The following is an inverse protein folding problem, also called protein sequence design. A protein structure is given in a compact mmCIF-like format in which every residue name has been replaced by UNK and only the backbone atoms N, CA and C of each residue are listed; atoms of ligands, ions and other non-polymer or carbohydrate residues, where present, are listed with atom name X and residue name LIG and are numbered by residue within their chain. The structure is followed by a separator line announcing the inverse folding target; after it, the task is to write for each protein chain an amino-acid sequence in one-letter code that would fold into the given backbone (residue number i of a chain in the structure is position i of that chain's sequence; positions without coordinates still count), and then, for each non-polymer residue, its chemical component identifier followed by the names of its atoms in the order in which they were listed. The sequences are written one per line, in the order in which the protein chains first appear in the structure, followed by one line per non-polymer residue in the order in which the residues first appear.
data_IF_485196994777
#
_entry.id   IF_485196994777
#
_cell.length_a   1.000
_cell.length_b   1.000
_cell.length_c   1.000
_cell.angle_alpha   90.00
_cell.angle_beta   90.00
_cell.angle_gamma   90.00
#
_symmetry.space_group_name_H-M   'P 1'
#
loop_
_entity.id
_entity.type
_entity.pdbx_description
1 polymer ?
#
# COMPACT_ATOMS: atom_id res chain seq x y z
N UNK A 1 -22.08 29.60 -6.36
CA UNK A 1 -21.77 29.68 -7.68
C UNK A 1 -21.00 27.86 -8.28
N UNK A 2 -22.09 27.17 -8.88
CA UNK A 2 -21.88 26.15 -8.95
C UNK A 2 -20.51 25.64 -9.84
N UNK A 3 -19.77 24.97 -9.02
CA UNK A 3 -18.60 24.54 -10.04
C UNK A 3 -18.66 24.02 -11.00
N UNK A 4 -18.49 24.36 -12.47
CA UNK A 4 -19.24 23.80 -13.00
C UNK A 4 -18.16 21.74 -13.14
N UNK A 5 -19.39 21.36 -13.26
CA UNK A 5 -18.10 19.26 -13.65
C UNK A 5 -17.20 19.61 -14.44
N UNK A 6 -15.87 19.16 -14.11
CA UNK A 6 -15.05 19.30 -15.61
C UNK A 6 -15.59 17.98 -16.65
N UNK A 7 -15.68 18.48 -17.55
CA UNK A 7 -16.00 17.96 -18.93
C UNK A 7 -16.22 16.32 -19.04
N UNK A 8 -14.66 16.35 -18.65
CA UNK A 8 -14.50 14.42 -18.88
C UNK A 8 -15.25 13.83 -17.86
N UNK A 9 -15.52 14.50 -16.91
CA UNK A 9 -16.37 12.99 -15.47
C UNK A 9 -17.83 12.77 -16.14
N UNK A 10 -17.60 12.86 -17.34
CA UNK A 10 -19.58 12.28 -17.28
C UNK A 10 -19.77 11.19 -18.34
N UNK A 11 -18.59 10.48 -18.80
CA UNK A 11 -18.82 9.32 -20.00
C UNK A 11 -18.58 7.98 -19.06
N UNK A 12 -20.33 6.74 -19.85
CA UNK A 12 -20.49 6.18 -19.32
C UNK A 12 -19.07 5.00 -18.74
N UNK A 13 -17.90 4.80 -19.37
CA UNK A 13 -16.56 4.29 -18.67
C UNK A 13 -16.57 4.81 -17.46
N UNK A 14 -16.35 6.26 -17.06
CA UNK A 14 -15.62 6.65 -15.89
C UNK A 14 -16.82 6.52 -14.76
N UNK A 15 -18.00 6.12 -15.42
CA UNK A 15 -19.26 5.74 -13.50
C UNK A 15 -18.91 4.36 -13.53
N UNK A 16 -18.66 3.60 -14.67
CA UNK A 16 -18.41 2.21 -14.41
C UNK A 16 -17.01 1.93 -13.15
N UNK A 17 -16.01 2.50 -13.90
CA UNK A 17 -14.32 2.57 -13.29
C UNK A 17 -14.47 3.44 -11.61
N UNK A 18 -15.63 4.34 -11.84
CA UNK A 18 -15.78 4.58 -10.39
C UNK A 18 -16.63 3.97 -9.38
N UNK A 19 -17.02 2.94 -9.76
CA UNK A 19 -18.08 2.17 -9.11
C UNK A 19 -17.38 1.48 -7.77
N UNK A 20 -17.84 1.88 -6.29
CA UNK A 20 -17.53 1.39 -6.02
C UNK A 20 -18.07 -0.59 -5.61
N UNK A 21 -18.93 -0.67 -6.41
CA UNK A 21 -19.84 -2.25 -6.20
C UNK A 21 -18.39 -2.81 -6.86
N UNK A 22 -18.01 -2.39 -8.30
CA UNK A 22 -16.77 -2.56 -8.63
C UNK A 22 -15.31 -2.85 -8.08
N UNK A 23 -15.38 -2.41 -7.47
CA UNK A 23 -14.45 -2.17 -6.61
C UNK A 23 -14.38 -3.29 -5.51
N UNK A 24 -15.30 -3.43 -4.62
CA UNK A 24 -15.93 -4.80 -3.85
C UNK A 24 -15.38 -6.08 -4.33
N UNK A 25 -15.94 -6.06 -6.14
CA UNK A 25 -15.91 -6.84 -6.64
C UNK A 25 -14.80 -7.59 -6.94
N UNK A 26 -14.00 -6.58 -7.29
CA UNK A 26 -12.52 -6.73 -8.10
C UNK A 26 -12.11 -7.43 -6.97
N UNK A 27 -11.68 -6.66 -5.41
CA UNK A 27 -11.35 -6.87 -4.57
C UNK A 27 -11.10 -8.27 -3.89
N UNK A 28 -12.42 -8.85 -3.96
CA UNK A 28 -13.29 -10.10 -3.86
C UNK A 28 -12.50 -11.50 -4.72
N UNK A 29 -12.89 -11.24 -6.24
CA UNK A 29 -12.12 -12.17 -7.03
C UNK A 29 -10.45 -11.78 -7.27
N UNK A 30 -9.61 -11.08 -6.07
CA UNK A 30 -8.52 -11.01 -6.07
C UNK A 30 -7.85 -12.07 -4.99
N UNK A 31 -9.05 -11.63 -3.97
CA UNK A 31 -8.84 -12.50 -2.84
C UNK A 31 -8.82 -13.99 -2.78
N UNK A 32 -9.87 -14.21 -3.42
CA UNK A 32 -10.52 -15.30 -4.12
C UNK A 32 -9.61 -16.63 -4.92
N UNK A 33 -8.32 -15.66 -5.35
CA UNK A 33 -7.95 -16.42 -6.87
C UNK A 33 -6.33 -16.33 -5.81
N UNK A 34 -6.21 -15.25 -4.95
CA UNK A 34 -4.88 -15.50 -4.45
C UNK A 34 -4.57 -16.65 -3.63
N UNK A 35 -6.07 -16.96 -2.63
CA UNK A 35 -6.15 -17.81 -1.98
C UNK A 35 -5.70 -18.94 -2.58
N UNK A 36 -6.49 -19.48 -3.55
CA UNK A 36 -5.88 -20.27 -4.93
C UNK A 36 -4.69 -20.61 -5.12
N UNK A 37 -4.04 -19.28 -5.19
CA UNK A 37 -2.61 -19.67 -5.74
C UNK A 37 -1.68 -19.26 -4.90
N UNK A 38 -1.94 -19.48 -3.49
CA UNK A 38 -1.07 -19.99 -2.35
C UNK A 38 -1.23 -21.35 -2.04
N UNK A 39 -2.89 -21.96 -2.07
CA UNK A 39 -2.61 -23.66 -2.01
C UNK A 39 -2.35 -24.36 -2.88
N UNK A 40 -2.47 -23.66 -4.43
CA UNK A 40 -1.56 -24.67 -4.93
C UNK A 40 -0.01 -24.45 -5.16
N UNK A 41 1.14 -25.09 -5.19
CA UNK A 41 2.40 -25.06 -5.45
C UNK A 41 3.01 -23.91 -6.30
N UNK A 42 3.79 -23.27 -6.26
CA UNK A 42 3.93 -22.26 -7.56
C UNK A 42 5.26 -22.36 -8.31
N UNK A 43 5.13 -22.36 -9.43
CA UNK A 43 6.98 -22.65 -10.08
C UNK A 43 7.60 -24.12 -9.86
N UNK A 44 6.48 -24.98 -9.58
CA UNK A 44 6.94 -26.35 -9.90
C UNK A 44 6.89 -26.84 -10.91
N UNK A 45 7.26 -28.13 -11.46
CA UNK A 45 7.65 -28.74 -12.81
C UNK A 45 6.43 -29.30 -13.38
N UNK A 46 6.14 -29.30 -14.65
CA UNK A 46 4.95 -29.96 -15.31
C UNK A 46 4.49 -31.46 -14.59
N UNK A 47 5.23 -31.87 -14.46
CA UNK A 47 5.30 -33.60 -13.77
C UNK A 47 4.56 -33.20 -13.24
N UNK A 48 5.20 -32.71 -11.64
CA UNK A 48 5.11 -32.34 -10.65
C UNK A 48 3.28 -32.65 -10.37
N UNK A 49 3.26 -31.29 -11.07
CA UNK A 49 1.61 -31.00 -11.50
C UNK A 49 0.80 -32.32 -12.11
N UNK A 50 1.02 -32.79 -12.52
CA UNK A 50 0.35 -33.89 -13.75
C UNK A 50 0.15 -35.13 -12.41
N UNK A 51 1.20 -35.66 -11.69
CA UNK A 51 0.94 -36.66 -10.70
C UNK A 51 0.67 -36.25 -9.59
N UNK A 52 0.45 -34.78 -8.92
CA UNK A 52 -0.21 -34.56 -7.45
C UNK A 52 -1.25 -34.70 -8.16
N UNK A 53 -2.23 -33.86 -9.13
CA UNK A 53 -3.57 -33.47 -9.42
C UNK A 53 -4.09 -34.09 -10.48
N UNK A 54 -3.78 -34.72 -10.99
CA UNK A 54 -4.12 -36.14 -12.36
C UNK A 54 -4.31 -34.71 -13.26
N UNK A 55 -4.95 -36.33 -14.76
CA UNK A 55 -4.81 -35.21 -16.02
C UNK A 55 -5.56 -34.49 -16.38
N UNK A 56 -7.24 -33.92 -15.61
CA UNK A 56 -8.13 -33.17 -15.71
C UNK A 56 -7.32 -31.94 -15.03
N UNK A 57 -6.99 -31.75 -13.72
CA UNK A 57 -6.55 -30.71 -13.22
C UNK A 57 -5.47 -29.74 -13.67
N UNK A 58 -4.44 -30.63 -13.90
CA UNK A 58 -3.43 -30.09 -14.83
C UNK A 58 -4.06 -29.81 -15.79
N UNK A 59 -4.87 -29.83 -16.83
CA UNK A 59 -5.38 -29.14 -17.85
C UNK A 59 -6.22 -27.36 -17.63
N UNK A 60 -6.05 -27.52 -16.24
CA UNK A 60 -6.91 -26.35 -16.17
C UNK A 60 -5.31 -25.52 -15.29
N UNK A 61 -4.84 -26.12 -14.66
CA UNK A 61 -3.37 -25.30 -14.37
C UNK A 61 -2.99 -24.72 -15.37
N UNK A 62 -2.90 -25.75 -16.41
CA UNK A 62 -2.19 -25.42 -17.22
C UNK A 62 -2.88 -24.22 -18.17
N UNK A 63 -3.65 -24.25 -18.71
CA UNK A 63 -4.70 -23.27 -19.36
C UNK A 63 -4.55 -22.05 -18.43
N UNK A 64 -4.97 -21.90 -17.20
CA UNK A 64 -5.25 -20.47 -16.43
C UNK A 64 -3.73 -19.78 -15.71
N UNK A 65 -2.61 -20.73 -16.25
CA UNK A 65 -1.44 -20.87 -15.84
C UNK A 65 -1.15 -20.51 -13.89
N UNK A 66 -1.90 -21.63 -13.09
CA UNK A 66 -1.92 -21.24 -12.06
C UNK A 66 -0.82 -21.94 -11.25
N UNK A 67 0.04 -22.33 -11.82
CA UNK A 67 1.22 -22.94 -11.62
C UNK A 67 2.20 -21.85 -11.33
N UNK A 68 1.81 -20.46 -11.92
CA UNK A 68 2.25 -18.67 -11.79
C UNK A 68 1.29 -18.20 -12.00
N UNK A 69 0.28 -18.19 -10.69
CA UNK A 69 -0.84 -17.48 -10.87
C UNK A 69 -0.75 -15.97 -10.66
N UNK A 70 0.66 -15.45 -9.93
CA UNK A 70 0.28 -14.31 -10.01
C UNK A 70 1.09 -13.60 -10.97
N UNK A 71 1.78 -13.88 -12.10
CA UNK A 71 2.46 -13.69 -13.30
C UNK A 71 1.52 -13.92 -14.28
N UNK A 72 0.02 -14.52 -14.25
CA UNK A 72 -1.15 -14.77 -15.31
C UNK A 72 -1.62 -13.39 -15.58
N UNK A 73 -1.67 -13.77 -16.84
CA UNK A 73 -2.49 -12.82 -17.82
C UNK A 73 -3.72 -12.07 -17.18
N UNK A 74 -4.72 -12.99 -16.74
CA UNK A 74 -5.58 -12.58 -15.73
C UNK A 74 -5.85 -11.99 -14.57
N UNK A 75 -4.34 -12.58 -13.76
CA UNK A 75 -4.04 -11.91 -12.83
C UNK A 75 -3.91 -10.30 -12.90
N UNK A 76 -2.73 -10.04 -13.81
CA UNK A 76 -2.34 -8.71 -13.97
C UNK A 76 -3.71 -7.78 -14.56
N UNK A 77 -4.49 -8.69 -15.13
CA UNK A 77 -5.80 -7.67 -16.07
C UNK A 77 -6.61 -7.42 -14.58
N UNK A 78 -7.08 -8.64 -13.89
CA UNK A 78 -7.97 -7.88 -12.19
C UNK A 78 -6.93 -6.90 -11.57
N UNK A 79 -5.66 -6.99 -11.63
CA UNK A 79 -4.88 -6.18 -10.80
C UNK A 79 -5.20 -4.71 -11.25
N UNK A 80 -4.75 -4.65 -12.52
CA UNK A 80 -4.75 -3.61 -13.06
C UNK A 80 -6.15 -2.71 -13.49
N UNK A 81 -7.06 -3.23 -13.65
CA UNK A 81 -8.60 -2.69 -13.19
C UNK A 81 -8.73 -2.75 -11.90
N UNK A 82 -8.38 -3.37 -10.80
CA UNK A 82 -8.84 -2.53 -9.66
C UNK A 82 -7.73 -0.80 -9.40
N UNK A 83 -6.23 -1.21 -9.79
CA UNK A 83 -5.70 0.04 -10.23
C UNK A 83 -6.40 1.01 -10.51
N UNK A 84 -6.87 0.65 -11.48
CA UNK A 84 -7.37 1.60 -12.52
C UNK A 84 -8.90 2.14 -11.65
N UNK A 85 -9.47 1.49 -11.49
CA UNK A 85 -10.69 2.07 -10.20
C UNK A 85 -10.26 2.60 -9.33
N UNK A 86 -9.10 1.96 -8.15
CA UNK A 86 -9.16 3.19 -7.47
C UNK A 86 -8.18 4.75 -7.62
N UNK A 87 -7.85 4.58 -8.82
CA UNK A 87 -7.31 6.42 -9.22
C UNK A 87 -8.50 6.86 -10.11
N UNK A 88 -9.15 6.37 -10.57
CA UNK A 88 -10.69 6.97 -11.20
C UNK A 88 -11.31 7.59 -9.91
N UNK A 89 -11.41 6.67 -8.60
CA UNK A 89 -12.42 6.89 -7.82
C UNK A 89 -11.45 7.99 -6.55
N UNK A 90 -10.36 8.06 -6.92
CA UNK A 90 -9.42 8.73 -5.93
C UNK A 90 -9.47 10.28 -6.52
N UNK A 91 -9.50 10.25 -7.93
CA UNK A 91 -9.42 11.37 -8.73
C UNK A 91 -11.15 12.10 -8.75
N UNK A 92 -11.81 11.12 -8.78
CA UNK A 92 -13.33 11.48 -8.58
C UNK A 92 -13.23 12.55 -7.51
N UNK A 93 -13.26 12.23 -6.25
CA UNK A 93 -13.77 12.35 -4.68
C UNK A 93 -12.76 13.83 -4.64
N UNK A 94 -11.46 13.79 -5.17
CA UNK A 94 -10.41 15.11 -5.06
C UNK A 94 -11.23 16.52 -4.92
N UNK A 95 -11.77 16.91 -6.04
CA UNK A 95 -12.45 18.50 -5.90
C UNK A 95 -13.45 18.31 -4.51
N UNK A 96 -14.32 17.34 -4.39
CA UNK A 96 -15.14 17.81 -3.33
C UNK A 96 -14.56 17.69 -1.86
N UNK A 97 -13.36 17.10 -1.79
CA UNK A 97 -12.86 16.99 -0.44
C UNK A 97 -11.94 18.56 -0.76
N UNK A 98 -11.39 18.86 -1.71
CA UNK A 98 -10.46 20.35 -1.38
C UNK A 98 -11.96 21.31 -1.00
N UNK A 99 -12.49 20.90 -1.52
CA UNK A 99 -13.81 21.97 -1.21
C UNK A 99 -14.31 21.69 0.22
N UNK A 100 -14.43 20.96 0.82
CA UNK A 100 -14.17 20.65 2.20
C UNK A 100 -13.68 21.25 2.80
N UNK A 101 -11.81 20.87 2.45
CA UNK A 101 -10.87 21.03 2.96
C UNK A 101 -10.46 22.45 3.27
N UNK A 102 -10.90 23.56 2.46
CA UNK A 102 -10.95 24.99 1.75
C UNK A 102 -12.15 25.66 2.50
N UNK A 103 -12.95 25.01 3.30
CA UNK A 103 -14.54 25.41 3.22
C UNK A 103 -14.03 26.25 4.77
N UNK A 104 -14.43 27.39 4.22
CA UNK A 104 -14.85 28.60 5.40
C UNK A 104 -16.12 28.41 6.27
N UNK A 105 -15.11 27.68 7.22
CA UNK A 105 -16.49 27.03 8.86
C UNK A 105 -17.05 28.60 9.75
N UNK A 106 -16.52 29.99 9.64
CA UNK A 106 -16.86 30.83 10.03
C UNK A 106 -17.64 31.44 9.41
N UNK A 107 -18.03 31.43 7.75
CA UNK A 107 -18.99 31.90 7.43
C UNK A 107 -20.36 31.37 7.36
N UNK A 108 -20.75 30.49 8.84
CA UNK A 108 -21.75 30.01 9.00
C UNK A 108 -22.90 30.99 9.49
N UNK A 109 -24.24 30.63 8.77
CA UNK A 109 -25.66 31.36 9.40
C UNK A 109 -25.45 30.87 10.73
N UNK A 110 -25.89 32.24 11.28
CA UNK A 110 -26.13 32.11 12.90
C UNK A 110 -27.80 31.58 13.57
N UNK A 111 -28.47 31.72 12.33
CA UNK A 111 -29.69 30.78 12.79
C UNK A 111 -29.60 29.46 12.58
N UNK A 112 -28.57 28.95 11.50
CA UNK A 112 -28.48 27.73 11.86
C UNK A 112 -27.48 27.24 13.04
N UNK A 113 -26.58 28.05 13.58
CA UNK A 113 -25.81 27.37 14.77
C UNK A 113 -27.08 27.78 15.69
N UNK A 114 -27.83 28.90 16.03
CA UNK A 114 -28.97 28.27 16.93
C UNK A 114 -29.50 27.12 16.83
N UNK A 115 -30.01 26.55 15.38
CA UNK A 115 -30.84 25.51 15.50
C UNK A 115 -30.07 23.96 15.42
N UNK A 116 -28.72 24.12 15.86
CA UNK A 116 -28.06 22.50 15.79
C UNK A 116 -28.50 21.87 17.01
N UNK A 117 -28.25 20.70 17.40
CA UNK A 117 -29.34 20.02 18.61
C UNK A 117 -27.83 19.98 19.67
N UNK A 118 -26.78 20.26 19.34
CA UNK A 118 -26.04 20.34 20.27
C UNK A 118 -25.89 21.61 20.83
N UNK A 119 -26.22 22.26 21.15
CA UNK A 119 -25.79 23.81 22.05
C UNK A 119 -26.23 23.79 23.58
N UNK A 120 -25.61 24.71 24.25
CA UNK A 120 -25.65 25.88 25.63
C UNK A 120 -25.78 26.82 25.47
N UNK A 121 -27.01 27.41 25.85
CA UNK A 121 -27.03 29.12 25.32
C UNK A 121 -27.17 29.19 27.10
N UNK A 122 -26.38 30.42 27.50
CA UNK A 122 -26.22 31.40 28.62
C UNK A 122 -26.64 32.24 28.68
N UNK A 123 -27.38 33.02 29.40
CA UNK A 123 -28.02 34.87 30.08
C UNK A 123 -27.52 35.01 30.60
N UNK A 124 -27.06 36.02 30.66
CA UNK A 124 -26.19 36.96 31.57
C UNK A 124 -27.01 38.63 32.03
N UNK A 125 -27.90 38.42 33.14
CA UNK A 125 -28.81 39.53 33.46
C UNK A 125 -28.52 40.82 33.32
N UNK A 126 -27.06 40.76 33.90
CA UNK A 126 -26.04 42.09 34.28
C UNK A 126 -25.85 42.77 33.10
N UNK A 127 -26.00 43.65 32.59
CA UNK A 127 -25.04 44.47 31.30
C UNK A 127 -23.45 44.58 31.81
N UNK A 128 -23.05 43.61 30.76
CA UNK A 128 -21.72 43.65 30.95
C UNK A 128 -20.77 44.51 29.91
N UNK A 129 -20.11 45.45 30.47
CA UNK A 129 -18.66 46.16 30.02
C UNK A 129 -18.06 45.33 29.10
N UNK A 130 -17.39 46.46 28.47
CA UNK A 130 -16.21 45.67 27.32
C UNK A 130 -15.45 45.02 28.18
N UNK A 131 -15.04 45.54 29.17
CA UNK A 131 -13.92 45.11 30.03
C UNK A 131 -14.44 43.48 30.33
N UNK A 132 -15.57 43.31 31.13
CA UNK A 132 -15.55 41.69 31.40
C UNK A 132 -15.91 41.17 29.90
N UNK A 133 -16.59 41.66 29.01
CA UNK A 133 -16.96 40.57 28.17
C UNK A 133 -15.16 40.48 27.36
N UNK A 134 -14.41 41.32 27.47
CA UNK A 134 -12.85 40.94 27.26
C UNK A 134 -12.36 39.03 28.04
N UNK A 135 -12.48 39.68 29.39
CA UNK A 135 -12.57 38.81 30.65
C UNK A 135 -12.71 37.71 30.24
N UNK A 136 -14.45 37.26 30.04
CA UNK A 136 -14.84 36.23 29.51
C UNK A 136 -14.78 35.59 28.46
N UNK A 137 -14.09 36.15 27.17
CA UNK A 137 -13.63 35.65 25.79
C UNK A 137 -12.11 34.88 26.51
N UNK A 138 -11.37 35.72 27.27
CA UNK A 138 -9.74 35.55 27.58
C UNK A 138 -10.01 33.71 28.59
N UNK A 139 -10.80 33.61 29.05
CA UNK A 139 -10.95 32.35 29.79
C UNK A 139 -11.34 31.22 29.07
N UNK A 140 -12.04 31.96 28.23
CA UNK A 140 -12.94 30.77 27.01
C UNK A 140 -11.34 30.46 26.04
N UNK A 141 -10.73 31.51 25.48
CA UNK A 141 -9.67 31.08 25.12
C UNK A 141 -8.72 29.98 25.91
N UNK A 142 -8.55 30.43 27.02
CA UNK A 142 -8.18 29.53 27.62
C UNK A 142 -8.31 27.94 27.62
N UNK A 143 -9.63 27.47 27.96
CA UNK A 143 -10.49 26.41 27.79
C UNK A 143 -10.39 25.91 26.47
N UNK A 144 -10.73 26.36 25.62
CA UNK A 144 -11.16 26.30 24.16
C UNK A 144 -9.63 26.01 23.64
N UNK A 145 -8.72 26.75 23.41
CA UNK A 145 -7.07 26.49 22.62
C UNK A 145 -7.51 27.37 21.41
N UNK A 146 -6.83 27.33 20.43
CA UNK A 146 -6.68 28.21 19.36
C UNK A 146 -8.13 28.00 18.69
N UNK A 147 -8.49 29.36 18.30
CA UNK A 147 -9.98 29.23 17.41
C UNK A 147 -9.66 30.59 16.65
N UNK A 148 -10.35 30.57 15.61
CA UNK A 148 -11.00 31.70 14.99
C UNK A 148 -11.40 32.40 15.47
N UNK A 149 -12.00 34.17 15.06
CA UNK A 149 -12.99 35.19 15.20
C UNK A 149 -13.45 35.66 14.55
N UNK A 150 -15.09 35.78 13.85
CA UNK A 150 -15.03 36.48 13.12
C UNK A 150 -16.51 37.60 13.95
N UNK A 151 -16.10 39.02 13.83
CA UNK A 151 -16.61 40.30 14.61
C UNK A 151 -18.51 40.53 13.50
N UNK A 152 -19.24 41.06 14.16
CA UNK A 152 -20.32 41.59 13.41
C UNK A 152 -21.05 40.33 12.78
N UNK A 153 -21.31 39.21 13.74
CA UNK A 153 -22.49 38.70 12.46
C UNK A 153 -23.71 38.39 13.71
N UNK A 154 -24.60 39.27 13.27
CA UNK A 154 -26.05 39.80 13.63
C UNK A 154 -25.79 40.10 15.15
N UNK A 155 -24.90 41.24 14.93
CA UNK A 155 -24.75 42.21 16.52
C UNK A 155 -24.16 41.42 17.51
N UNK A 156 -23.04 40.00 17.08
CA UNK A 156 -22.47 39.16 18.23
C UNK A 156 -21.24 38.67 17.76
N UNK A 157 -20.27 38.25 18.33
CA UNK A 157 -19.00 37.83 17.77
C UNK A 157 -19.12 35.98 17.79
N UNK A 158 -18.40 35.71 16.73
CA UNK A 158 -18.54 34.10 16.24
C UNK A 158 -17.16 33.53 16.55
N UNK A 159 -16.87 32.73 17.26
CA UNK A 159 -15.79 32.36 17.83
C UNK A 159 -15.81 30.40 17.07
N UNK A 160 -14.88 29.63 16.20
CA UNK A 160 -14.68 28.64 15.58
C UNK A 160 -13.85 27.94 16.47
N UNK A 161 -13.75 26.60 17.12
CA UNK A 161 -12.24 25.83 16.86
C UNK A 161 -12.25 24.76 16.16
N UNK A 162 -11.80 24.45 15.67
CA UNK A 162 -12.02 22.87 14.62
C UNK A 162 -10.41 22.05 14.63
N UNK A 163 -10.55 20.58 14.90
CA UNK A 163 -9.66 20.33 14.92
C UNK A 163 -10.05 18.72 14.02
N UNK A 164 -8.42 17.90 13.28
CA UNK A 164 -8.47 17.16 12.80
C UNK A 164 -8.96 17.44 11.05
N UNK A 165 -8.57 18.64 10.44
CA UNK A 165 -8.98 18.93 9.00
C UNK A 165 -7.84 17.84 8.41
N UNK A 166 -6.87 17.30 8.79
CA UNK A 166 -5.90 16.13 7.86
C UNK A 166 -7.16 14.88 7.71
N UNK A 167 -7.59 14.49 8.58
CA UNK A 167 -8.37 12.93 8.02
C UNK A 167 -8.97 13.47 6.82
N UNK A 168 -9.37 14.60 5.92
CA UNK A 168 -9.76 14.47 4.36
C UNK A 168 -9.17 13.94 3.90
N UNK A 169 -7.83 13.88 4.12
CA UNK A 169 -6.66 13.78 3.36
C UNK A 169 -6.59 11.69 3.62
N UNK A 170 -6.59 10.75 4.74
CA UNK A 170 -6.73 9.79 5.28
C UNK A 170 -6.83 8.62 3.70
N UNK A 171 -8.26 8.96 3.57
CA UNK A 171 -8.30 7.58 2.11
C UNK A 171 -7.31 7.95 0.87
N UNK A 172 -6.66 9.23 0.60
CA UNK A 172 -5.93 9.49 -0.41
C UNK A 172 -4.70 8.45 0.26
N UNK A 173 -3.96 9.04 1.29
CA UNK A 173 -2.69 8.42 1.62
C UNK A 173 -3.00 6.67 1.78
N UNK A 174 -4.16 6.04 2.07
CA UNK A 174 -4.35 4.42 1.92
C UNK A 174 -4.39 4.22 0.58
N UNK A 175 -5.42 4.84 -0.91
CA UNK A 175 -4.95 4.43 -1.99
C UNK A 175 -3.73 4.61 -2.56
N UNK A 176 -3.21 5.89 -2.24
CA UNK A 176 -1.54 6.17 -2.44
C UNK A 176 -0.58 4.84 -2.11
N UNK A 177 -0.47 4.47 -1.02
CA UNK A 177 -0.16 3.21 -0.25
C UNK A 177 -0.10 1.89 -1.14
N UNK A 178 -0.89 1.77 -1.30
CA UNK A 178 -1.96 0.46 -2.13
C UNK A 178 -0.94 0.60 -3.38
N UNK A 179 -1.05 1.77 -4.18
CA UNK A 179 -0.45 1.59 -5.89
C UNK A 179 0.91 1.90 -5.57
N UNK A 180 1.40 2.28 -4.57
CA UNK A 180 2.80 2.14 -4.47
C UNK A 180 3.15 0.86 -4.76
N UNK A 181 2.50 0.29 -3.64
CA UNK A 181 3.00 -1.05 -3.54
C UNK A 181 2.71 -2.06 -4.59
N UNK A 182 1.69 -1.91 -5.34
CA UNK A 182 1.23 -2.35 -6.72
C UNK A 182 2.43 -2.37 -7.45
N UNK A 183 2.77 -0.90 -7.64
CA UNK A 183 3.76 -0.39 -8.75
C UNK A 183 5.23 -0.99 -8.49
N UNK A 184 5.14 -0.92 -7.24
CA UNK A 184 6.45 -1.89 -6.90
C UNK A 184 6.82 -3.17 -6.81
N UNK A 185 5.41 -3.85 -6.96
CA UNK A 185 5.78 -5.20 -7.43
C UNK A 185 5.52 -5.26 -8.89
N UNK A 186 4.86 -4.59 -10.18
CA UNK A 186 5.00 -4.95 -11.03
C UNK A 186 6.28 -4.65 -11.91
N UNK A 187 7.12 -3.58 -11.34
CA UNK A 187 8.60 -2.95 -11.53
C UNK A 187 9.54 -4.20 -10.83
N UNK A 188 9.17 -4.97 -9.93
CA UNK A 188 9.73 -6.63 -9.88
C UNK A 188 9.78 -7.71 -10.54
N UNK A 189 8.51 -7.55 -11.34
CA UNK A 189 8.10 -8.54 -11.96
C UNK A 189 8.21 -8.37 -13.43
N UNK A 190 8.70 -7.03 -13.82
CA UNK A 190 8.88 -7.03 -15.26
C UNK A 190 10.85 -6.64 -15.06
N UNK A 191 11.26 -5.97 -13.91
CA UNK A 191 12.60 -5.68 -14.31
C UNK A 191 13.89 -6.80 -13.03
N UNK A 192 12.54 -7.28 -12.45
CA UNK A 192 14.14 -8.22 -11.44
C UNK A 192 13.78 -9.73 -12.45
N UNK A 193 14.62 -10.61 -11.77
CA UNK A 193 15.03 -12.00 -12.20
C UNK A 193 15.42 -12.77 -11.10
N UNK A 194 15.18 -14.10 -10.89
CA UNK A 194 14.96 -15.05 -9.74
C UNK A 194 15.71 -15.89 -10.50
N UNK A 195 16.69 -16.79 -9.60
CA UNK A 195 17.26 -18.05 -10.09
C UNK A 195 17.84 -18.92 -8.93
N UNK A 196 18.38 -20.01 -9.30
CA UNK A 196 19.33 -20.54 -8.17
C UNK A 196 20.21 -21.46 -8.86
N UNK A 197 21.69 -21.62 -7.96
CA UNK A 197 22.67 -22.13 -8.02
C UNK A 197 22.90 -23.51 -6.83
N UNK A 198 23.86 -24.41 -7.85
CA UNK A 198 24.70 -25.06 -7.14
C UNK A 198 25.75 -24.78 -6.48
N UNK A 199 26.29 -24.32 -5.39
CA UNK A 199 27.39 -23.60 -5.18
C UNK A 199 27.86 -24.48 -3.60
N UNK A 200 29.13 -25.56 -4.27
CA UNK A 200 29.64 -26.15 -3.21
C UNK A 200 30.93 -25.22 -1.80
N UNK A 201 31.21 -25.70 -0.81
CA UNK A 201 32.10 -25.36 0.03
C UNK A 201 33.87 -25.02 -1.16
N UNK A 202 34.07 -24.11 -1.03
CA UNK A 202 35.49 -23.65 -1.83
C UNK A 202 35.09 -22.95 -2.90
N UNK A 203 34.08 -23.54 -4.22
CA UNK A 203 33.90 -22.89 -5.38
C UNK A 203 33.27 -21.45 -5.06
N UNK A 204 33.60 -20.55 -6.85
CA UNK A 204 32.57 -19.52 -6.72
C UNK A 204 31.77 -19.73 -7.73
N UNK A 205 30.97 -18.76 -8.49
CA UNK A 205 30.52 -18.50 -9.57
C UNK A 205 30.05 -16.89 -9.13
N UNK A 206 29.35 -16.60 -10.94
CA UNK A 206 29.62 -15.35 -11.09
C UNK A 206 28.46 -15.00 -11.60
N UNK A 207 26.81 -15.93 -11.99
CA UNK A 207 25.67 -16.44 -12.69
C UNK A 207 25.00 -17.14 -11.56
N UNK A 208 23.68 -16.63 -11.89
CA UNK A 208 22.45 -17.94 -11.67
C UNK A 208 21.82 -18.39 -12.82
N UNK A 209 20.69 -19.50 -12.11
CA UNK A 209 20.37 -20.21 -13.52
C UNK A 209 18.67 -19.56 -13.18
N UNK A 210 18.38 -18.94 -14.53
CA UNK A 210 16.71 -19.16 -14.33
C UNK A 210 15.89 -20.08 -14.17
N UNK A 211 15.17 -19.88 -13.12
CA UNK A 211 14.32 -20.90 -12.87
C UNK A 211 13.10 -21.07 -14.11
N UNK A 212 12.75 -19.86 -14.92
CA UNK A 212 12.30 -19.61 -15.87
C UNK A 212 12.18 -19.98 -17.16
N UNK A 213 13.72 -19.64 -17.65
CA UNK A 213 14.33 -19.75 -18.96
C UNK A 213 15.68 -20.96 -19.00
N UNK A 214 16.20 -21.25 -18.08
CA UNK A 214 17.09 -22.23 -17.46
C UNK A 214 18.33 -21.09 -18.17
N UNK A 215 18.33 -20.05 -18.53
CA UNK A 215 19.53 -19.35 -19.33
C UNK A 215 20.67 -19.09 -17.73
N UNK A 216 21.32 -18.87 -17.99
CA UNK A 216 22.40 -18.25 -17.05
C UNK A 216 22.28 -16.48 -17.13
N UNK A 217 22.18 -16.08 -16.01
CA UNK A 217 21.87 -14.65 -15.55
C UNK A 217 23.29 -14.49 -14.93
N UNK A 218 24.29 -13.26 -15.33
CA UNK A 218 25.21 -12.80 -14.60
C UNK A 218 25.06 -11.97 -14.01
N UNK A 219 25.94 -12.18 -12.91
CA UNK A 219 25.71 -11.11 -11.61
C UNK A 219 26.43 -9.90 -11.88
N UNK A 220 27.30 -9.62 -12.20
CA UNK A 220 28.17 -8.83 -12.34
C UNK A 220 29.31 -8.47 -11.15
N UNK A 221 29.34 -9.91 -10.33
CA UNK A 221 30.05 -9.83 -9.49
C UNK A 221 30.49 -11.68 -8.70
N UNK A 222 31.17 -11.80 -8.23
CA UNK A 222 31.57 -13.88 -8.45
C UNK A 222 31.03 -13.87 -6.74
N UNK A 223 30.72 -14.79 -6.37
CA UNK A 223 30.12 -15.45 -4.78
C UNK A 223 31.26 -16.74 -4.54
N UNK A 224 31.64 -16.68 -3.28
CA UNK A 224 32.23 -17.96 -2.96
C UNK A 224 31.72 -18.34 -1.92
N UNK A 225 31.64 -19.63 -1.74
CA UNK A 225 31.67 -20.39 -0.49
C UNK A 225 32.51 -20.74 0.13
N UNK A 226 32.44 -20.09 0.86
CA UNK A 226 33.71 -20.16 1.82
C UNK A 226 33.40 -21.59 2.85
N UNK A 227 32.50 -21.84 3.38
CA UNK A 227 32.00 -22.93 4.00
C UNK A 227 30.39 -23.38 4.45
N UNK A 228 29.97 -24.47 4.31
CA UNK A 228 28.67 -24.32 4.88
C UNK A 228 28.67 -25.72 5.52
N UNK A 229 27.34 -24.83 7.03
CA UNK A 229 27.62 -26.10 8.24
C UNK A 229 26.06 -25.83 8.26
N UNK A 230 25.99 -27.30 8.84
CA UNK A 230 24.70 -27.73 9.44
C UNK A 230 24.23 -28.02 10.42
N UNK A 231 24.16 -27.68 11.83
CA UNK A 231 23.86 -28.17 13.24
C UNK A 231 22.20 -28.76 13.29
N UNK A 232 22.12 -29.72 14.19
CA UNK A 232 21.15 -30.77 14.52
C UNK A 232 20.67 -30.41 15.76
N UNK A 233 19.58 -30.40 16.13
CA UNK A 233 19.12 -31.35 17.07
C UNK A 233 19.02 -32.03 17.84
N UNK A 234 19.09 -32.14 19.33
CA UNK A 234 19.80 -33.64 19.50
C UNK A 234 18.54 -35.02 19.02
N UNK A 235 17.22 -34.60 18.46
CA UNK A 235 16.80 -35.77 17.86
C UNK A 235 16.94 -35.54 16.39
N UNK A 236 17.95 -34.91 15.90
CA UNK A 236 18.64 -35.06 14.80
C UNK A 236 17.47 -34.84 12.92
N UNK A 237 16.98 -33.85 13.81
CA UNK A 237 16.40 -32.64 13.11
C UNK A 237 17.51 -31.17 12.65
N UNK A 238 17.62 -31.08 11.79
CA UNK A 238 18.30 -29.75 10.98
C UNK A 238 18.42 -28.49 11.81
N UNK A 239 18.79 -28.07 12.65
CA UNK A 239 18.29 -27.00 13.71
C UNK A 239 18.62 -25.62 12.86
N UNK A 240 20.04 -25.87 11.94
CA UNK A 240 20.45 -24.34 11.56
C UNK A 240 21.48 -24.85 9.84
N UNK A 241 20.87 -24.41 8.92
CA UNK A 241 22.09 -24.07 7.64
C UNK A 241 22.27 -23.17 7.84
N UNK A 242 23.97 -22.73 7.75
CA UNK A 242 25.35 -21.73 7.61
C UNK A 242 25.70 -21.92 6.14
N UNK A 243 25.72 -20.50 6.36
CA UNK A 243 26.66 -20.33 4.58
C UNK A 243 27.75 -19.79 5.18
N UNK A 244 28.73 -19.55 5.15
CA UNK A 244 30.23 -18.10 5.28
C UNK A 244 30.05 -18.29 3.32
N UNK A 245 30.05 -16.95 3.02
CA UNK A 245 29.78 -16.54 1.65
C UNK A 245 31.39 -15.13 1.35
N UNK A 246 31.72 -15.05 0.34
CA UNK A 246 32.25 -14.39 0.13
C UNK A 246 32.21 -13.49 -1.32
N UNK A 247 31.71 -12.46 -1.43
CA UNK A 247 31.81 -11.18 -3.09
C UNK A 247 32.89 -11.13 -3.27
N UNK A 248 33.54 -11.32 -4.22
CA UNK A 248 34.32 -10.99 -5.01
C UNK A 248 34.19 -9.79 -6.28
N UNK A 249 34.93 -9.29 -6.35
CA UNK A 249 34.76 -7.60 -7.46
C UNK A 249 36.11 -8.00 -8.31
N UNK A 250 36.28 -8.66 -9.55
CA UNK A 250 37.65 -8.65 -10.35
C UNK A 250 38.57 -9.61 -9.73
N UNK A 251 37.94 -10.89 -8.79
CA UNK A 251 38.97 -11.58 -7.63
C UNK A 251 39.21 -10.78 -6.40
N UNK A 252 39.04 -9.41 -5.86
CA UNK A 252 39.26 -9.28 -4.55
C UNK A 252 37.97 -9.33 -3.95
N UNK A 253 37.47 -9.48 -2.43
CA UNK A 253 37.26 -9.77 -1.54
C UNK A 253 36.54 -8.21 -1.12
N UNK A 254 35.34 -7.99 -1.46
CA UNK A 254 34.58 -7.04 -1.49
C UNK A 254 33.75 -6.92 -0.06
N UNK A 255 33.23 -8.25 0.16
CA UNK A 255 32.12 -8.27 0.90
C UNK A 255 32.15 -9.68 1.89
N UNK A 256 32.08 -10.04 2.85
CA UNK A 256 31.98 -11.33 3.68
C UNK A 256 30.73 -11.08 4.93
N UNK A 257 29.70 -12.29 4.37
CA UNK A 257 28.97 -12.36 5.46
C UNK A 257 28.50 -14.04 5.63
N UNK A 258 28.03 -14.18 6.83
CA UNK A 258 27.70 -15.46 7.16
C UNK A 258 26.38 -15.61 6.61
N UNK A 259 25.84 -16.50 6.27
CA UNK A 259 24.45 -15.99 5.84
C UNK A 259 23.24 -17.32 6.79
N UNK A 260 22.49 -17.08 7.02
CA UNK A 260 21.22 -18.39 7.37
C UNK A 260 19.82 -18.33 7.31
N UNK A 261 18.92 -19.52 7.47
CA UNK A 261 17.49 -18.89 6.92
C UNK A 261 17.34 -18.00 7.21
N UNK A 262 16.23 -17.12 6.93
CA UNK A 262 15.93 -15.66 7.01
C UNK A 262 16.81 -14.82 6.97
N UNK A 263 18.38 -14.61 7.17
CA UNK A 263 19.02 -13.71 7.40
C UNK A 263 19.88 -13.54 5.72
N UNK A 264 19.81 -13.33 4.50
CA UNK A 264 20.43 -13.30 3.55
C UNK A 264 21.47 -12.75 3.20
N UNK A 265 22.42 -12.41 2.45
CA UNK A 265 22.99 -12.27 1.96
C UNK A 265 22.62 -10.62 0.65
N UNK A 266 22.92 -9.57 0.89
CA UNK A 266 22.27 -8.35 -0.12
C UNK A 266 23.59 -7.91 -0.41
N UNK A 267 23.67 -8.06 -2.04
CA UNK A 267 24.76 -7.06 -2.23
C UNK A 267 24.38 -6.76 -3.71
N UNK A 268 24.97 -5.13 -4.07
CA UNK A 268 24.57 -4.41 -5.33
C UNK A 268 22.66 -4.57 -6.12
N UNK A 269 22.08 -4.51 -4.63
CA UNK A 269 20.50 -4.88 -4.95
C UNK A 269 20.11 -6.23 -5.20
N UNK A 270 20.66 -7.21 -5.23
CA UNK A 270 20.68 -8.63 -5.44
C UNK A 270 20.50 -9.10 -3.78
#
# INVERSE_FOLDING_TARGET
MKASPSTYQDTSIWRFFSSVRLAVFLLITLAITSIVGTVIPQGESLQFYLETFGPNFFRIIKVLHLNDTYHSWWYLILLGLFSTNLVICTLRRLPFTLKLYRKDNLSVDSERLLKMPFKKDWEIKKELDNDSTESIISAFKKVAGKFHERTEVDGGRLFLSERGKWSYWGVYGLHGSILIIFFGALVGLFLGFKGSIMLPEGETIDHIVSRQTGEHIPLGFSVRCNRFNISFYDNGAPKEYRSDLTVLNDDKEVFHKSIVVNDPLEYKGV
#
